data_IF_678824535910
#
_entry.id   IF_678824535910
#
_cell.length_a   1.000
_cell.length_b   1.000
_cell.length_c   1.000
_cell.angle_alpha   90.00
_cell.angle_beta   90.00
_cell.angle_gamma   90.00
#
_symmetry.space_group_name_H-M   'P 1'
#
loop_
_entity.id
_entity.type
_entity.pdbx_description
1 polymer ?
#
# COMPACT_ATOMS: atom_id res chain seq x y z
N UNK A 1 46.00 64.32 -16.44
CA UNK A 1 45.14 62.79 -16.66
C UNK A 1 45.82 61.50 -16.38
N UNK A 2 45.50 61.62 -14.80
CA UNK A 2 45.75 60.36 -13.84
C UNK A 2 44.68 59.10 -13.79
N UNK A 3 44.77 58.36 -13.87
CA UNK A 3 43.38 56.87 -12.87
C UNK A 3 42.59 57.02 -14.60
N UNK A 4 42.52 56.47 -15.72
CA UNK A 4 41.44 55.68 -16.47
C UNK A 4 42.43 54.32 -17.09
N UNK A 5 43.74 54.72 -17.30
CA UNK A 5 43.84 53.70 -18.15
C UNK A 5 44.70 52.27 -17.95
N UNK A 6 45.04 52.58 -16.55
CA UNK A 6 45.29 51.65 -15.44
C UNK A 6 44.58 50.63 -14.80
N UNK A 7 43.12 51.17 -14.78
CA UNK A 7 42.37 50.55 -13.68
C UNK A 7 41.23 49.46 -14.53
N UNK A 8 41.48 48.84 -16.25
CA UNK A 8 40.91 49.11 -17.28
C UNK A 8 41.70 47.59 -17.82
N UNK A 9 42.16 47.21 -17.67
CA UNK A 9 43.25 45.92 -17.71
C UNK A 9 43.92 44.93 -16.95
N UNK A 10 44.20 45.60 -15.65
CA UNK A 10 45.04 45.27 -14.51
C UNK A 10 43.49 44.77 -13.73
N UNK A 11 42.77 45.08 -13.61
CA UNK A 11 41.12 44.70 -12.63
C UNK A 11 40.66 43.89 -13.86
N UNK A 12 40.84 43.93 -14.98
CA UNK A 12 39.97 42.66 -16.29
C UNK A 12 41.22 41.75 -15.59
N UNK A 13 42.05 41.33 -15.93
CA UNK A 13 43.27 40.03 -15.61
C UNK A 13 42.82 39.45 -14.38
N UNK A 14 43.28 40.19 -13.42
CA UNK A 14 42.75 39.74 -11.87
C UNK A 14 41.46 39.18 -11.73
N UNK A 15 40.03 40.31 -12.13
CA UNK A 15 38.72 39.48 -12.35
C UNK A 15 38.52 37.81 -12.70
N UNK A 16 39.43 37.79 -14.36
CA UNK A 16 39.51 37.09 -14.88
C UNK A 16 40.26 35.71 -14.50
N UNK A 17 40.97 36.10 -13.56
CA UNK A 17 42.07 34.89 -13.01
C UNK A 17 40.95 34.93 -11.88
N UNK A 18 40.52 35.74 -11.11
CA UNK A 18 39.50 34.57 -9.74
C UNK A 18 38.51 34.71 -10.36
N UNK A 19 37.66 34.83 -11.04
CA UNK A 19 36.56 34.56 -11.91
C UNK A 19 37.06 32.49 -12.43
N UNK A 20 37.91 32.63 -12.86
CA UNK A 20 38.56 30.91 -13.19
C UNK A 20 38.65 30.31 -12.07
N UNK A 21 39.88 30.84 -11.39
CA UNK A 21 39.99 30.37 -9.69
C UNK A 21 38.22 29.49 -9.39
N UNK A 22 37.13 30.56 -8.99
CA UNK A 22 36.25 29.81 -8.51
C UNK A 22 35.42 29.15 -9.51
N UNK A 23 35.48 29.19 -10.70
CA UNK A 23 35.13 28.09 -11.72
C UNK A 23 35.77 26.76 -11.41
N UNK A 24 37.26 26.84 -11.37
CA UNK A 24 37.37 25.75 -11.24
C UNK A 24 37.39 25.07 -9.77
N UNK A 25 37.34 25.94 -8.77
CA UNK A 25 37.10 25.26 -7.96
C UNK A 25 35.53 24.60 -7.76
N UNK A 26 34.17 25.86 -7.80
CA UNK A 26 33.26 24.98 -8.26
C UNK A 26 32.91 23.43 -9.10
N UNK A 27 33.47 23.41 -10.77
CA UNK A 27 33.74 22.53 -11.19
C UNK A 27 34.28 21.30 -10.58
N UNK A 28 34.99 21.42 -9.51
CA UNK A 28 35.67 20.33 -9.10
C UNK A 28 35.32 19.99 -7.57
N UNK A 29 33.86 20.89 -6.94
CA UNK A 29 32.93 20.73 -6.11
C UNK A 29 32.09 19.75 -6.32
N UNK A 30 31.20 19.85 -7.46
CA UNK A 30 30.63 19.74 -8.83
C UNK A 30 30.87 17.72 -8.86
N UNK A 31 32.11 17.85 -9.61
CA UNK A 31 32.92 16.90 -9.92
C UNK A 31 32.78 15.75 -9.14
N UNK A 32 32.42 16.31 -7.94
CA UNK A 32 33.06 15.19 -6.60
C UNK A 32 31.49 15.12 -5.81
N UNK A 33 30.53 15.98 -5.98
CA UNK A 33 29.16 15.61 -5.42
C UNK A 33 28.47 14.72 -5.95
N UNK A 34 28.75 14.64 -7.52
CA UNK A 34 28.26 14.19 -8.98
C UNK A 34 27.89 12.46 -8.32
N UNK A 35 29.32 11.63 -7.92
CA UNK A 35 29.19 10.35 -8.09
C UNK A 35 28.82 10.04 -6.26
N UNK A 36 28.91 10.99 -5.54
CA UNK A 36 28.35 11.10 -4.08
C UNK A 36 26.81 11.03 -4.25
N UNK A 37 26.29 11.58 -4.84
CA UNK A 37 24.41 11.98 -4.97
C UNK A 37 24.18 10.15 -6.03
N UNK A 38 24.97 9.89 -6.95
CA UNK A 38 24.70 9.13 -7.82
C UNK A 38 24.62 7.85 -6.84
N UNK A 39 26.13 7.31 -6.21
CA UNK A 39 26.21 6.25 -4.98
C UNK A 39 24.74 6.17 -4.08
N UNK A 40 24.90 7.75 -3.54
CA UNK A 40 23.32 7.46 -2.60
C UNK A 40 22.14 6.94 -3.90
N UNK A 41 21.74 7.68 -4.61
CA UNK A 41 20.92 7.27 -5.24
C UNK A 41 20.52 5.58 -5.31
N UNK A 42 21.67 5.09 -6.27
CA UNK A 42 21.83 3.29 -6.50
C UNK A 42 22.03 2.33 -5.30
N UNK A 43 22.34 3.31 -3.91
CA UNK A 43 22.08 2.30 -2.93
C UNK A 43 20.61 2.19 -2.14
N UNK A 44 20.04 3.85 -2.84
CA UNK A 44 18.38 3.39 -2.16
C UNK A 44 18.20 3.04 -2.93
N UNK A 45 17.99 2.92 -4.43
CA UNK A 45 17.33 1.86 -5.60
C UNK A 45 17.52 0.57 -4.83
N UNK A 46 18.76 -0.15 -4.35
CA UNK A 46 18.60 -1.20 -4.43
C UNK A 46 18.31 -1.63 -3.03
N UNK A 47 18.49 -0.87 -2.28
CA UNK A 47 17.21 -0.91 -1.01
C UNK A 47 15.49 -1.26 -0.87
N UNK A 48 15.08 -0.50 -2.14
CA UNK A 48 14.08 -0.58 -2.15
C UNK A 48 13.52 -2.04 -3.05
N UNK A 49 14.63 -2.25 -3.69
CA UNK A 49 14.41 -3.38 -4.81
C UNK A 49 14.43 -4.69 -3.42
N UNK A 50 15.81 -4.26 -3.11
CA UNK A 50 15.67 -5.59 -1.57
C UNK A 50 13.91 -5.59 -0.55
N UNK A 51 13.91 -4.60 -0.51
CA UNK A 51 12.73 -4.69 0.15
C UNK A 51 11.55 -5.55 -0.67
N UNK A 52 10.93 -4.92 -2.07
CA UNK A 52 10.16 -5.31 -2.77
C UNK A 52 10.61 -6.81 -3.16
N UNK A 53 11.30 -7.61 -3.26
CA UNK A 53 11.86 -8.88 -3.10
C UNK A 53 11.90 -9.56 -1.79
N UNK A 54 11.60 -9.07 -0.71
CA UNK A 54 11.39 -9.52 0.23
C UNK A 54 9.71 -9.48 0.77
N UNK A 55 8.99 -8.52 0.22
CA UNK A 55 7.35 -9.11 0.36
C UNK A 55 7.00 -9.56 -0.69
N UNK A 56 7.76 -9.40 -1.88
CA UNK A 56 7.28 -10.61 -2.86
C UNK A 56 7.71 -12.09 -2.39
N UNK A 57 8.15 -12.22 -1.48
CA UNK A 57 9.27 -13.65 -1.04
C UNK A 57 7.81 -13.77 -0.01
N UNK A 58 7.49 -13.07 0.75
CA UNK A 58 7.05 -13.23 2.04
C UNK A 58 5.49 -13.43 1.58
N UNK A 59 4.89 -12.97 0.39
CA UNK A 59 3.58 -12.90 -0.31
C UNK A 59 3.43 -14.47 -0.63
N UNK A 60 4.72 -14.56 -1.89
CA UNK A 60 4.61 -16.31 -2.70
C UNK A 60 4.73 -17.46 -0.82
N UNK A 61 4.91 -16.93 0.12
CA UNK A 61 5.07 -18.32 1.03
C UNK A 61 3.74 -17.87 2.01
N UNK A 62 3.18 -16.67 1.87
CA UNK A 62 2.27 -16.14 2.80
C UNK A 62 0.28 -15.73 2.24
N UNK A 63 0.59 -16.34 0.83
CA UNK A 63 -0.38 -15.92 -0.23
C UNK A 63 -1.90 -17.05 0.20
N UNK A 64 -3.05 -16.65 0.85
CA UNK A 64 -3.90 -17.72 0.84
C UNK A 64 -4.32 -17.98 -0.51
N UNK A 65 -4.35 -18.34 -1.75
CA UNK A 65 -4.98 -18.06 -2.80
C UNK A 65 -6.99 -18.61 -3.25
N UNK A 66 -6.55 -19.50 -1.44
CA UNK A 66 -8.17 -20.15 -1.16
C UNK A 66 -8.15 -19.79 0.00
N UNK A 67 -9.82 -19.09 0.06
CA UNK A 67 -9.57 -19.34 1.96
C UNK A 67 -10.46 -20.68 2.05
N UNK A 68 -10.03 -21.87 2.54
CA UNK A 68 -10.49 -23.07 2.49
C UNK A 68 -11.25 -23.33 4.44
N UNK A 69 -12.08 -24.04 4.35
CA UNK A 69 -12.82 -24.38 5.48
C UNK A 69 -11.69 -24.89 6.62
N UNK A 70 -10.32 -25.48 6.13
CA UNK A 70 -9.46 -25.88 7.16
C UNK A 70 -8.62 -24.31 7.86
N UNK A 71 -8.29 -24.10 6.43
CA UNK A 71 -7.87 -22.26 7.13
C UNK A 71 -8.66 -21.59 7.77
N UNK A 72 -9.86 -21.45 7.47
CA UNK A 72 -10.93 -20.77 8.59
C UNK A 72 -10.78 -21.30 9.96
N UNK A 73 -10.32 -22.49 9.68
CA UNK A 73 -10.75 -22.70 11.22
C UNK A 73 -9.45 -22.70 12.18
N UNK A 74 -8.02 -22.47 11.16
CA UNK A 74 -7.25 -21.89 12.04
C UNK A 74 -7.11 -20.52 12.46
N UNK A 75 -7.43 -19.35 11.76
CA UNK A 75 -7.82 -18.43 12.13
C UNK A 75 -8.91 -17.77 12.89
N UNK A 76 -10.13 -18.49 13.14
CA UNK A 76 -10.91 -18.28 14.00
C UNK A 76 -10.57 -18.53 15.01
N UNK A 77 -10.67 -17.51 16.02
CA UNK A 77 -10.73 -18.11 17.71
C UNK A 77 -12.13 -18.24 18.27
N UNK A 78 -12.91 -17.91 17.67
CA UNK A 78 -14.35 -18.26 18.01
C UNK A 78 -15.57 -17.45 17.79
N UNK A 79 -16.73 -17.65 17.74
CA UNK A 79 -17.43 -17.60 16.92
C UNK A 79 -19.00 -17.41 18.09
N UNK A 80 -19.25 -15.72 18.28
CA UNK A 80 -20.60 -15.69 19.24
C UNK A 80 -21.49 -15.03 18.54
N UNK A 81 -22.27 -16.24 18.91
CA UNK A 81 -23.87 -15.73 18.24
C UNK A 81 -24.59 -15.06 19.55
N UNK A 82 -24.82 -13.93 19.16
CA UNK A 82 -26.02 -13.19 20.24
C UNK A 82 -27.32 -13.82 20.16
N UNK A 83 -28.01 -12.77 20.82
CA UNK A 83 -29.62 -13.42 21.48
C UNK A 83 -30.59 -13.03 20.61
N UNK A 84 -31.16 -13.58 19.76
CA UNK A 84 -32.01 -13.18 18.55
C UNK A 84 -32.59 -11.84 18.73
N UNK A 85 -32.70 -10.78 18.25
CA UNK A 85 -33.77 -9.87 18.03
C UNK A 85 -34.92 -9.59 16.90
N UNK A 86 -36.08 -9.18 17.73
CA UNK A 86 -37.59 -9.27 17.12
C UNK A 86 -37.83 -7.90 17.37
N UNK A 87 -37.75 -6.59 17.25
CA UNK A 87 -37.75 -5.44 17.80
C UNK A 87 -38.29 -4.41 16.46
N UNK A 88 -37.68 -5.20 14.72
CA UNK A 88 -38.10 -4.93 13.34
C UNK A 88 -39.25 -5.27 13.22
N UNK A 89 -40.02 -6.29 14.09
CA UNK A 89 -41.34 -7.42 13.64
C UNK A 89 -40.42 -8.32 12.67
N UNK A 90 -39.47 -8.98 12.81
CA UNK A 90 -38.50 -10.24 11.86
C UNK A 90 -37.44 -10.80 13.00
N UNK A 91 -37.19 -11.76 12.89
CA UNK A 91 -36.00 -12.16 13.65
C UNK A 91 -34.35 -11.73 12.68
N UNK A 92 -33.95 -11.10 13.64
CA UNK A 92 -32.20 -10.50 13.31
C UNK A 92 -31.91 -11.33 14.71
N UNK A 93 -30.41 -11.65 14.06
CA UNK A 93 -29.63 -11.94 14.66
C UNK A 93 -28.18 -11.95 14.55
N UNK A 94 -27.23 -10.94 15.27
CA UNK A 94 -25.91 -10.63 14.99
C UNK A 94 -25.13 -11.93 15.18
N UNK A 95 -23.87 -12.31 14.69
CA UNK A 95 -23.01 -13.03 14.80
C UNK A 95 -21.54 -12.17 14.93
N UNK A 96 -20.75 -12.32 15.60
CA UNK A 96 -19.31 -11.68 14.99
C UNK A 96 -18.26 -12.80 15.73
N UNK A 97 -17.23 -13.05 14.50
CA UNK A 97 -16.44 -13.57 14.36
C UNK A 97 -15.13 -12.84 15.01
N UNK A 98 -14.49 -13.44 15.60
CA UNK A 98 -13.14 -13.39 16.58
C UNK A 98 -12.26 -14.16 15.76
N UNK A 99 -10.98 -13.04 15.25
CA UNK A 99 -9.83 -13.58 14.53
C UNK A 99 -8.86 -13.44 15.72
N UNK A 100 -7.96 -15.31 15.35
CA UNK A 100 -6.89 -15.29 16.33
C UNK A 100 -5.65 -14.26 16.35
N UNK A 101 -4.96 -14.46 17.88
CA UNK A 101 -4.56 -13.24 17.81
C UNK A 101 -4.71 -11.56 18.04
N UNK A 102 -6.41 -11.49 18.10
CA UNK A 102 -6.54 -10.07 18.19
C UNK A 102 -6.44 -9.04 16.68
N UNK A 103 -6.59 -9.55 16.17
CA UNK A 103 -5.89 -9.41 14.89
C UNK A 103 -7.47 -8.62 14.26
N UNK A 104 -8.40 -9.21 14.11
CA UNK A 104 -9.81 -8.53 13.90
C UNK A 104 -10.54 -9.21 14.86
N UNK A 105 -11.97 -8.54 14.57
CA UNK A 105 -13.26 -8.83 14.71
C UNK A 105 -14.41 -8.83 13.28
N UNK A 106 -14.96 -9.80 12.99
CA UNK A 106 -15.99 -9.24 11.84
C UNK A 106 -17.28 -9.22 12.69
N UNK A 107 -18.10 -8.57 12.09
CA UNK A 107 -19.82 -8.89 12.43
C UNK A 107 -20.52 -8.21 11.61
N UNK A 108 -21.61 -9.73 11.38
CA UNK A 108 -22.74 -9.60 10.98
C UNK A 108 -23.57 -10.00 11.48
N UNK A 109 -25.02 -9.33 10.82
CA UNK A 109 -26.40 -9.64 11.07
C UNK A 109 -26.83 -10.37 10.20
N UNK A 110 -27.76 -11.73 10.70
CA UNK A 110 -28.52 -12.52 9.77
C UNK A 110 -30.16 -11.99 10.04
N UNK A 111 -30.90 -11.90 9.02
CA UNK A 111 -32.30 -11.71 9.01
C UNK A 111 -32.68 -12.89 8.57
N UNK A 112 -33.90 -12.93 9.00
CA UNK A 112 -34.66 -14.31 9.01
C UNK A 112 -35.43 -14.02 7.59
N UNK A 113 -35.94 -12.67 7.47
CA UNK A 113 -36.75 -11.96 6.44
C UNK A 113 -35.77 -11.94 4.95
N UNK A 114 -34.68 -11.81 4.83
CA UNK A 114 -33.51 -11.95 3.45
C UNK A 114 -33.43 -12.95 3.63
N UNK A 115 -33.45 -13.88 4.40
CA UNK A 115 -32.87 -15.93 4.31
C UNK A 115 -34.14 -16.25 3.35
N UNK A 116 -35.87 -16.05 3.70
CA UNK A 116 -37.08 -16.82 3.55
C UNK A 116 -37.28 -15.88 2.10
N UNK A 117 -37.19 -14.99 2.02
CA UNK A 117 -37.40 -14.01 0.47
C UNK A 117 -36.36 -14.89 -0.74
N UNK A 118 -35.28 -15.25 -0.27
CA UNK A 118 -34.63 -15.59 -1.28
C UNK A 118 -34.86 -17.34 -1.34
N UNK A 119 -34.99 -18.06 -0.70
CA UNK A 119 -35.41 -19.46 -0.88
C UNK A 119 -36.46 -19.59 -1.50
N UNK A 120 -37.49 -18.31 -0.82
CA UNK A 120 -38.82 -18.30 -2.20
C UNK A 120 -39.20 -18.02 -3.35
N UNK A 121 -37.62 -17.51 -3.40
CA UNK A 121 -38.13 -16.90 -5.38
C UNK A 121 -36.93 -18.36 -6.03
N UNK A 122 -35.80 -18.98 -4.94
CA UNK A 122 -35.33 -20.12 -5.69
C UNK A 122 -36.39 -21.15 -6.11
N UNK A 123 -37.20 -21.32 -4.61
CA UNK A 123 -38.08 -22.26 -5.29
C UNK A 123 -39.10 -22.26 -6.66
N UNK A 124 -39.58 -20.93 -6.62
CA UNK A 124 -40.52 -20.54 -7.75
C UNK A 124 -39.33 -20.66 -9.11
N UNK A 125 -38.56 -20.27 -8.71
CA UNK A 125 -37.10 -20.23 -10.37
C UNK A 125 -37.10 -22.30 -10.39
N UNK A 126 -36.97 -22.63 -9.65
CA UNK A 126 -36.73 -24.30 -10.14
C UNK A 126 -37.99 -24.68 -10.60
N UNK A 127 -39.08 -24.68 -9.85
CA UNK A 127 -40.15 -25.26 -10.00
C UNK A 127 -40.50 -24.47 -11.54
N UNK A 128 -40.39 -23.65 -12.01
CA UNK A 128 -40.62 -23.17 -13.46
C UNK A 128 -39.58 -23.59 -14.70
N UNK A 129 -38.41 -23.81 -14.15
CA UNK A 129 -37.76 -24.63 -14.51
C UNK A 129 -37.88 -26.28 -14.97
N UNK A 130 -38.46 -26.55 -14.14
CA UNK A 130 -39.25 -27.64 -13.89
C UNK A 130 -40.58 -28.54 -14.87
N UNK A 131 -40.82 -27.05 -14.90
CA UNK A 131 -42.11 -26.77 -15.70
C UNK A 131 -42.35 -26.90 -17.33
N UNK A 132 -41.26 -26.44 -17.94
CA UNK A 132 -40.69 -25.68 -18.93
C UNK A 132 -40.28 -27.04 -20.14
N UNK A 133 -39.73 -28.00 -19.73
CA UNK A 133 -39.34 -28.78 -19.72
C UNK A 133 -39.94 -30.40 -19.99
#
# INVERSE_FOLDING_TARGET
MLSEDNVSGKISDERFEMMSKNYEAEQKELRQIIPELSQFIEASEQKNADTAQFIGIVRKYFEIPKLTPEIMHEFIEKIVVHAPDKSSGHRTQQIDIHFRFNVAVATAVADSMVYDKKERLRRIFLHNLSVTY
#
